data_IF_377608101189
#
_entry.id   IF_377608101189
#
_cell.length_a   1.000
_cell.length_b   1.000
_cell.length_c   1.000
_cell.angle_alpha   90.00
_cell.angle_beta   90.00
_cell.angle_gamma   90.00
#
_symmetry.space_group_name_H-M   'P 1'
#
loop_
_entity.id
_entity.type
_entity.pdbx_description
1 polymer ?
#
# COMPACT_ATOMS: atom_id res chain seq x y z
N UNK A 1 -18.13 -7.52 -9.30
CA UNK A 1 -18.01 -7.05 -8.28
C UNK A 1 -17.50 -5.22 -8.68
N UNK A 2 -18.27 -4.51 -7.75
CA UNK A 2 -18.44 -2.93 -8.12
C UNK A 2 -16.93 -2.58 -8.01
N UNK A 3 -16.21 -2.05 -9.02
CA UNK A 3 -14.96 -1.14 -8.03
C UNK A 3 -14.82 -0.25 -7.14
N UNK A 4 -13.97 -0.56 -6.16
CA UNK A 4 -13.78 0.28 -5.30
C UNK A 4 -13.94 1.58 -5.38
N UNK A 5 -14.88 2.67 -4.90
CA UNK A 5 -14.77 4.05 -5.94
C UNK A 5 -13.95 4.65 -5.14
N UNK A 6 -13.20 4.49 -3.98
CA UNK A 6 -11.98 4.98 -3.41
C UNK A 6 -10.67 5.13 -4.89
N UNK A 7 -10.84 4.65 -5.78
CA UNK A 7 -9.75 4.88 -6.50
C UNK A 7 -9.94 5.99 -7.62
N UNK A 8 -11.81 6.05 -7.93
CA UNK A 8 -11.76 7.31 -8.96
C UNK A 8 -11.90 8.31 -8.41
N UNK A 9 -11.43 8.86 -7.02
CA UNK A 9 -11.42 9.93 -6.23
C UNK A 9 -10.20 10.85 -6.98
N UNK A 10 -9.30 10.76 -8.04
CA UNK A 10 -8.29 11.19 -8.01
C UNK A 10 -7.95 11.14 -9.53
N UNK A 11 -9.04 10.67 -10.38
CA UNK A 11 -8.83 11.03 -11.78
C UNK A 11 -9.19 11.86 -12.62
N UNK A 12 -10.25 13.39 -11.30
CA UNK A 12 -10.26 14.65 -11.99
C UNK A 12 -9.60 15.33 -10.64
N UNK A 13 -10.40 16.41 -10.74
CA UNK A 13 -10.05 17.97 -9.88
C UNK A 13 -11.44 17.31 -8.88
N UNK A 14 -11.03 17.83 -7.55
CA UNK A 14 -12.20 17.79 -6.96
C UNK A 14 -13.38 19.16 -7.49
N UNK A 15 -13.04 20.16 -8.10
CA UNK A 15 -13.80 21.35 -8.71
C UNK A 15 -14.71 20.47 -9.30
N UNK A 16 -14.17 19.64 -10.53
CA UNK A 16 -14.58 18.92 -11.85
C UNK A 16 -15.69 18.10 -11.29
N UNK A 17 -15.40 17.27 -10.35
CA UNK A 17 -16.48 16.25 -9.35
C UNK A 17 -17.87 17.40 -8.86
N UNK A 18 -17.74 17.91 -8.43
CA UNK A 18 -18.76 19.18 -8.01
C UNK A 18 -19.24 19.60 -8.81
N UNK A 19 -18.85 20.16 -10.21
CA UNK A 19 -19.01 20.81 -10.98
C UNK A 19 -20.21 19.57 -12.09
N UNK A 20 -19.93 18.23 -12.25
CA UNK A 20 -20.56 17.23 -12.85
C UNK A 20 -21.80 16.71 -12.02
N UNK A 21 -21.85 16.99 -10.55
CA UNK A 21 -22.50 16.47 -9.78
C UNK A 21 -23.74 17.64 -9.76
N UNK A 22 -23.06 19.32 -9.70
CA UNK A 22 -24.01 20.33 -9.97
C UNK A 22 -24.73 20.28 -11.51
N UNK A 23 -23.88 19.85 -12.45
CA UNK A 23 -24.29 19.63 -13.65
C UNK A 23 -25.65 18.59 -13.87
N UNK A 24 -25.17 18.27 -13.61
CA UNK A 24 -26.22 16.44 -13.14
C UNK A 24 -27.68 16.96 -12.58
N UNK A 25 -27.40 17.59 -11.25
CA UNK A 25 -28.47 17.96 -10.53
C UNK A 25 -29.53 19.21 -11.32
N UNK A 26 -28.59 20.21 -11.82
CA UNK A 26 -29.37 21.07 -12.22
C UNK A 26 -30.61 19.91 -13.62
N UNK A 27 -29.42 19.45 -14.24
CA UNK A 27 -30.37 18.78 -15.27
C UNK A 27 -31.85 18.34 -15.06
N UNK A 28 -31.59 17.28 -13.84
CA UNK A 28 -32.72 16.37 -13.32
C UNK A 28 -33.87 17.69 -12.98
N UNK A 29 -33.21 19.21 -12.63
CA UNK A 29 -34.47 20.00 -12.16
C UNK A 29 -34.91 20.30 -13.14
N UNK A 30 -35.00 20.44 -14.26
CA UNK A 30 -35.77 20.29 -15.24
C UNK A 30 -36.87 19.71 -15.99
N UNK A 31 -37.01 18.38 -15.27
CA UNK A 31 -37.93 16.99 -15.42
C UNK A 31 -38.60 17.04 -14.21
N UNK A 32 -38.09 17.22 -13.09
CA UNK A 32 -38.32 16.45 -11.81
C UNK A 32 -39.25 17.88 -11.28
N UNK A 33 -39.40 17.89 -9.86
CA UNK A 33 -40.41 17.98 -8.70
C UNK A 33 -38.83 18.84 -7.77
N UNK A 34 -38.09 20.09 -7.72
CA UNK A 34 -37.30 20.53 -6.84
C UNK A 34 -37.17 19.54 -5.60
N UNK A 35 -38.08 19.07 -4.63
CA UNK A 35 -38.44 18.32 -3.47
C UNK A 35 -37.56 16.85 -3.77
N UNK A 36 -37.81 16.28 -5.03
CA UNK A 36 -37.47 15.06 -5.81
C UNK A 36 -35.84 15.33 -6.07
N UNK A 37 -35.46 16.03 -6.56
CA UNK A 37 -33.90 16.57 -6.85
C UNK A 37 -33.32 16.79 -5.49
N UNK A 38 -33.67 17.50 -4.61
CA UNK A 38 -32.66 17.97 -3.17
C UNK A 38 -32.57 16.88 -2.12
N UNK A 39 -33.96 15.88 -2.25
CA UNK A 39 -34.13 15.03 -1.54
C UNK A 39 -32.64 13.90 -1.16
N UNK A 40 -32.25 13.47 -2.48
CA UNK A 40 -31.11 12.69 -2.10
C UNK A 40 -29.83 13.10 -1.52
N UNK A 41 -29.82 14.19 -1.85
CA UNK A 41 -28.24 14.75 -1.43
C UNK A 41 -28.24 15.12 0.02
N UNK A 42 -29.59 15.65 0.52
CA UNK A 42 -29.41 16.05 2.19
C UNK A 42 -29.63 14.93 2.70
N UNK A 43 -30.31 13.22 2.07
CA UNK A 43 -30.60 12.46 3.26
C UNK A 43 -29.28 11.72 3.01
N UNK A 44 -28.35 12.02 1.94
CA UNK A 44 -27.07 11.15 2.28
C UNK A 44 -26.18 12.43 3.16
N UNK A 45 -26.20 13.50 2.96
CA UNK A 45 -25.68 14.76 3.98
C UNK A 45 -25.97 14.40 5.29
N UNK A 46 -27.50 14.00 5.70
CA UNK A 46 -27.87 13.84 7.11
C UNK A 46 -27.83 12.97 7.88
N UNK A 47 -27.49 11.43 6.87
CA UNK A 47 -27.00 10.14 7.09
C UNK A 47 -25.65 10.11 7.33
N UNK A 48 -24.86 10.82 7.07
CA UNK A 48 -23.15 10.96 7.41
C UNK A 48 -22.89 11.46 8.58
N UNK A 49 -23.92 13.62 8.77
CA UNK A 49 -23.47 13.80 9.93
C UNK A 49 -24.17 13.37 11.41
N UNK A 50 -25.39 12.10 10.92
CA UNK A 50 -25.80 11.48 11.77
C UNK A 50 -24.75 10.35 12.11
N UNK A 51 -24.31 9.60 11.48
CA UNK A 51 -23.41 8.67 11.55
C UNK A 51 -22.37 9.12 12.48
N UNK A 52 -22.24 10.46 11.74
CA UNK A 52 -20.56 10.79 13.02
C UNK A 52 -21.13 11.46 14.14
N UNK A 53 -22.33 11.65 14.15
CA UNK A 53 -22.48 12.12 15.54
C UNK A 53 -22.63 10.92 16.83
N UNK A 54 -22.88 10.07 16.00
CA UNK A 54 -23.47 8.49 16.42
C UNK A 54 -22.38 7.96 16.76
N UNK A 55 -21.54 8.07 15.94
CA UNK A 55 -19.80 7.76 16.32
C UNK A 55 -19.23 8.60 17.56
N UNK A 56 -19.18 9.72 17.68
CA UNK A 56 -18.58 11.15 18.52
C UNK A 56 -19.66 10.56 19.90
N UNK A 57 -20.68 9.77 19.94
CA UNK A 57 -21.50 9.64 21.04
C UNK A 57 -20.69 7.96 21.53
N UNK A 58 -19.99 7.74 20.79
CA UNK A 58 -19.75 6.18 21.01
C UNK A 58 -21.08 5.08 21.42
N UNK A 59 -21.82 5.33 20.08
CA UNK A 59 -23.22 4.82 19.72
C UNK A 59 -22.94 3.47 19.19
N UNK A 60 -21.80 4.29 17.72
CA UNK A 60 -21.77 3.25 16.92
C UNK A 60 -20.07 2.57 16.92
N UNK A 61 -19.61 1.95 16.53
CA UNK A 61 -18.22 1.72 16.58
C UNK A 61 -17.42 2.66 15.34
N UNK A 62 -16.84 3.26 15.35
CA UNK A 62 -16.00 3.78 14.73
C UNK A 62 -15.10 2.56 13.46
N UNK A 63 -15.18 2.94 12.37
CA UNK A 63 -14.70 2.13 11.28
C UNK A 63 -13.43 2.64 11.38
N UNK A 64 -12.86 3.84 11.33
CA UNK A 64 -11.55 4.65 11.53
C UNK A 64 -10.53 3.91 11.84
N UNK A 65 -10.94 2.49 13.07
CA UNK A 65 -9.97 2.92 14.03
C UNK A 65 -9.63 0.86 13.86
N UNK A 66 -10.71 0.95 12.74
CA UNK A 66 -10.77 -1.10 12.45
C UNK A 66 -9.38 -1.08 12.43
N UNK A 67 -8.68 -2.45 12.28
CA UNK A 67 -7.41 -2.57 12.16
C UNK A 67 -6.02 -2.01 12.88
N UNK A 68 -6.62 -1.36 13.73
CA UNK A 68 -5.09 -0.06 14.22
C UNK A 68 -5.10 -1.11 15.54
N UNK A 69 -3.12 -1.41 15.75
CA UNK A 69 -2.82 -2.27 16.81
C UNK A 69 -2.54 -1.30 17.93
N UNK A 70 -3.21 -1.20 19.01
CA UNK A 70 -2.75 -0.33 19.97
C UNK A 70 -1.53 -0.71 20.64
N UNK A 71 -0.95 0.12 21.15
CA UNK A 71 0.28 -0.24 21.65
C UNK A 71 2.06 -0.08 20.59
N UNK A 72 2.93 -0.61 20.73
CA UNK A 72 4.37 -0.58 19.79
C UNK A 72 4.29 -1.28 19.78
N UNK A 73 4.37 -1.85 18.27
CA UNK A 73 4.76 -2.84 17.09
C UNK A 73 6.63 -2.71 16.49
N UNK A 74 6.95 -3.79 15.90
CA UNK A 74 7.70 -3.98 15.24
C UNK A 74 7.47 -4.44 14.36
N UNK A 75 8.03 -4.26 12.76
CA UNK A 75 8.02 -6.26 11.81
C UNK A 75 9.12 -6.45 11.77
N UNK A 76 8.87 -8.14 12.41
CA UNK A 76 10.05 -8.91 11.94
C UNK A 76 9.66 -10.15 10.71
N UNK A 77 10.69 -10.88 10.20
CA UNK A 77 10.32 -11.66 9.27
C UNK A 77 9.97 -12.97 10.27
N UNK A 78 9.74 -13.69 10.39
CA UNK A 78 9.26 -15.21 10.92
C UNK A 78 10.10 -16.24 10.18
N UNK A 79 10.58 -17.21 11.04
CA UNK A 79 11.65 -18.13 10.14
C UNK A 79 10.74 -19.30 9.67
N UNK A 80 10.74 -20.33 8.94
CA UNK A 80 9.76 -20.74 8.33
C UNK A 80 9.09 -21.82 8.52
N UNK A 81 8.87 -22.14 10.50
CA UNK A 81 8.64 -22.53 11.72
C UNK A 81 7.72 -21.63 12.03
N UNK A 82 7.73 -20.93 11.50
CA UNK A 82 6.46 -19.59 11.78
C UNK A 82 6.97 -18.89 13.21
N UNK A 83 8.22 -19.21 13.61
CA UNK A 83 9.29 -18.34 15.08
C UNK A 83 9.67 -17.21 14.94
N UNK A 84 10.19 -16.34 15.71
CA UNK A 84 10.56 -15.15 15.44
C UNK A 84 11.89 -15.48 15.68
N UNK A 85 12.90 -14.51 15.26
CA UNK A 85 14.49 -14.26 15.95
C UNK A 85 14.79 -13.77 17.05
N UNK A 86 15.41 -13.97 18.28
CA UNK A 86 15.22 -13.50 19.17
C UNK A 86 16.70 -11.93 19.17
N UNK A 87 17.31 -12.18 18.29
CA UNK A 87 17.81 -11.20 17.82
C UNK A 87 17.15 -9.95 16.59
N UNK A 88 17.09 -8.75 16.63
CA UNK A 88 16.04 -7.88 15.89
C UNK A 88 16.51 -7.91 14.45
N UNK A 89 16.02 -7.73 13.58
CA UNK A 89 16.24 -7.59 12.06
C UNK A 89 17.34 -8.85 11.97
N UNK A 90 17.07 -9.80 11.90
CA UNK A 90 18.12 -11.06 11.79
C UNK A 90 17.89 -11.43 10.29
N UNK A 91 17.50 -10.75 9.46
CA UNK A 91 17.40 -11.52 8.31
C UNK A 91 17.16 -10.26 7.12
N UNK A 92 18.10 -10.29 5.98
CA UNK A 92 18.22 -9.14 5.01
C UNK A 92 16.10 -8.94 4.42
N UNK A 93 16.29 -7.80 3.79
CA UNK A 93 14.93 -7.72 2.97
C UNK A 93 15.22 -6.33 1.92
N UNK A 94 14.39 -6.63 1.27
CA UNK A 94 14.13 -5.57 -0.35
C UNK A 94 13.28 -5.32 -0.06
N UNK A 95 13.28 -3.56 -0.51
CA UNK A 95 12.49 -2.81 -0.20
C UNK A 95 12.37 -2.52 -2.02
N UNK A 96 11.54 -2.75 -2.84
CA UNK A 96 10.97 -2.65 -3.95
C UNK A 96 9.82 -1.57 -4.28
N UNK A 97 10.23 -0.48 -4.92
CA UNK A 97 9.15 1.06 -4.81
C UNK A 97 9.11 0.78 -6.59
N UNK A 98 7.44 0.60 -6.66
CA UNK A 98 7.08 0.48 -8.19
C UNK A 98 6.32 1.86 -8.52
N UNK A 99 6.13 2.35 -9.54
CA UNK A 99 5.57 3.82 -9.85
C UNK A 99 4.82 3.43 -11.21
N UNK A 100 4.01 4.08 -10.97
CA UNK A 100 3.50 3.93 -12.69
C UNK A 100 2.68 5.43 -13.13
N UNK A 101 2.48 6.15 -13.50
CA UNK A 101 1.63 6.95 -14.36
C UNK A 101 1.31 7.18 -15.69
N UNK A 102 -0.10 8.30 -15.66
CA UNK A 102 -0.41 8.59 -17.11
C UNK A 102 -0.26 10.02 -16.73
N UNK A 103 0.51 10.63 -18.24
CA UNK A 103 0.68 11.94 -18.21
C UNK A 103 -0.06 12.46 -18.92
N UNK A 104 -1.43 11.59 -19.58
CA UNK A 104 -2.55 12.42 -20.47
C UNK A 104 -3.77 13.09 -19.65
N UNK A 105 -4.07 13.60 -20.68
CA UNK A 105 -5.29 14.76 -19.22
C UNK A 105 -6.80 13.89 -19.11
N UNK A 106 -6.91 12.67 -19.79
CA UNK A 106 -7.81 12.16 -19.66
C UNK A 106 -7.05 10.84 -18.15
N UNK A 107 -5.87 11.05 -17.97
CA UNK A 107 -5.49 9.90 -16.84
C UNK A 107 -5.62 8.87 -16.96
N UNK A 108 -6.41 7.76 -16.45
CA UNK A 108 -6.65 6.59 -16.57
C UNK A 108 -7.35 6.38 -17.28
N UNK A 109 -8.25 6.96 -17.94
CA UNK A 109 -9.12 6.72 -19.07
C UNK A 109 -8.30 6.61 -20.64
N UNK A 110 -7.22 7.57 -20.58
CA UNK A 110 -6.48 7.25 -21.49
C UNK A 110 -6.10 6.37 -22.50
N UNK A 111 -6.05 5.86 -24.01
CA UNK A 111 -5.61 4.81 -24.47
C UNK A 111 -4.41 4.56 -23.94
N UNK A 112 -4.66 2.76 -24.06
CA UNK A 112 -3.57 1.58 -23.31
C UNK A 112 -3.55 1.47 -21.85
N UNK A 113 -4.21 2.79 -21.11
CA UNK A 113 -4.11 2.42 -19.09
C UNK A 113 -4.86 1.03 -18.92
N UNK A 114 -5.89 0.49 -19.84
CA UNK A 114 -6.70 -0.69 -19.25
C UNK A 114 -5.81 -1.71 -19.02
N UNK A 115 -5.25 -1.91 -20.52
CA UNK A 115 -4.28 -3.43 -20.93
C UNK A 115 -2.99 -3.14 -20.14
N UNK A 116 -2.48 -2.29 -19.72
CA UNK A 116 -1.41 -1.97 -18.81
C UNK A 116 -2.10 -2.76 -17.11
N UNK A 117 -2.75 -1.91 -16.98
CA UNK A 117 -3.13 -2.52 -15.49
C UNK A 117 -3.59 -3.56 -15.65
N UNK A 118 -4.17 -4.25 -16.32
CA UNK A 118 -4.79 -5.89 -16.11
C UNK A 118 -3.56 -6.85 -16.19
N UNK A 119 -2.12 -5.94 -16.89
CA UNK A 119 -1.11 -6.99 -16.78
C UNK A 119 -0.45 -6.79 -15.31
N UNK A 120 -0.22 -5.45 -15.09
CA UNK A 120 0.23 -5.02 -13.35
C UNK A 120 -0.87 -6.03 -12.55
N UNK A 121 -1.81 -5.79 -12.91
CA UNK A 121 -2.82 -7.05 -11.98
C UNK A 121 -2.09 -8.40 -12.10
N UNK A 122 -2.36 -8.85 -13.04
CA UNK A 122 -1.58 -10.00 -12.85
C UNK A 122 -0.48 -10.66 -12.48
N UNK A 123 0.68 -9.71 -12.43
CA UNK A 123 1.62 -9.81 -11.84
C UNK A 123 1.51 -9.78 -10.17
N UNK A 124 0.84 -8.95 -9.54
CA UNK A 124 0.49 -8.89 -8.38
C UNK A 124 -0.34 -10.17 -7.97
N UNK A 125 -1.21 -10.63 -8.34
CA UNK A 125 -2.07 -11.97 -8.34
C UNK A 125 -0.47 -13.26 -8.37
N UNK A 126 0.00 -13.05 -9.79
CA UNK A 126 1.24 -14.24 -9.41
C UNK A 126 1.90 -14.10 -8.58
N UNK A 127 2.33 -13.19 -8.05
CA UNK A 127 3.14 -12.70 -6.84
C UNK A 127 2.63 -13.58 -5.29
N UNK A 128 1.26 -13.23 -5.57
CA UNK A 128 0.50 -13.21 -4.25
C UNK A 128 -0.20 -14.54 -4.25
N UNK A 129 -0.15 -15.61 -5.22
CA UNK A 129 -0.33 -17.02 -4.86
C UNK A 129 1.00 -17.60 -4.75
N UNK A 130 2.47 -17.39 -5.87
CA UNK A 130 3.73 -17.74 -5.59
C UNK A 130 5.08 -16.76 -4.54
N UNK A 131 4.26 -16.94 -3.13
CA UNK A 131 4.30 -15.85 -2.10
C UNK A 131 6.26 -16.60 -2.18
N UNK A 132 6.33 -18.13 -1.85
CA UNK A 132 7.63 -18.65 -1.38
C UNK A 132 8.27 -18.79 -2.35
N UNK A 133 7.84 -19.48 -3.73
CA UNK A 133 8.94 -19.18 -4.45
C UNK A 133 9.41 -18.22 -5.37
N UNK A 134 8.47 -16.83 -5.08
CA UNK A 134 9.36 -15.81 -5.33
C UNK A 134 9.61 -14.52 -4.41
N UNK A 135 9.45 -14.98 -3.10
CA UNK A 135 10.09 -14.48 -1.93
C UNK A 135 9.55 -13.69 -1.82
N UNK A 136 8.27 -13.38 -2.17
CA UNK A 136 7.20 -12.22 -2.25
C UNK A 136 6.91 -11.86 -0.43
N UNK A 137 7.16 -10.80 0.51
CA UNK A 137 6.81 -10.70 1.89
C UNK A 137 5.23 -9.92 1.43
N UNK A 138 5.12 -9.08 0.71
CA UNK A 138 4.05 -7.89 0.59
C UNK A 138 4.14 -6.60 -0.30
N UNK A 139 2.86 -6.11 -0.40
CA UNK A 139 3.02 -5.01 -0.61
C UNK A 139 2.37 -3.89 0.12
N UNK A 140 2.30 -2.31 -0.29
CA UNK A 140 1.28 -1.14 0.35
C UNK A 140 -0.05 -1.35 -0.39
N UNK A 141 -0.97 -1.24 -0.31
CA UNK A 141 -2.44 -0.76 -1.07
C UNK A 141 -1.89 0.17 -2.14
N UNK A 142 -2.67 0.60 -2.89
CA UNK A 142 -2.05 1.77 -4.31
C UNK A 142 -2.11 2.81 -3.40
N UNK A 143 -0.80 3.31 -3.29
CA UNK A 143 -0.20 4.86 -3.29
C UNK A 143 -0.49 5.89 -4.38
N UNK A 144 -1.18 6.64 -4.12
CA UNK A 144 -2.02 8.07 -5.06
C UNK A 144 -0.39 9.16 -4.74
N UNK A 145 0.22 9.95 -5.47
CA UNK A 145 0.43 11.11 -5.37
C UNK A 145 -0.33 11.92 -4.94
N UNK A 146 0.00 12.99 -4.02
CA UNK A 146 -0.86 14.33 -3.85
C UNK A 146 -0.28 15.76 -4.45
N UNK A 147 0.45 15.77 -5.28
CA UNK A 147 1.55 16.88 -5.79
C UNK A 147 0.66 17.58 -7.26
N UNK A 148 -0.14 16.67 -7.62
CA UNK A 148 -1.25 17.07 -8.43
C UNK A 148 -2.45 17.14 -8.53
N UNK A 149 -3.90 17.87 -8.40
CA UNK A 149 -4.97 17.62 -8.57
C UNK A 149 -5.59 16.98 -9.73
N UNK A 150 -5.59 15.29 -9.75
CA UNK A 150 -5.34 14.28 -10.77
C UNK A 150 -4.17 13.94 -11.02
N UNK A 151 -3.48 13.74 -9.98
CA UNK A 151 -1.96 13.08 -10.10
C UNK A 151 -1.79 11.95 -10.54
N UNK A 152 -2.20 11.36 -11.95
CA UNK A 152 -2.34 9.62 -12.16
C UNK A 152 -1.10 9.02 -11.47
N UNK A 153 -0.21 9.41 -11.03
CA UNK A 153 1.02 8.64 -10.14
C UNK A 153 0.50 8.05 -9.16
N UNK A 154 0.54 6.75 -9.72
CA UNK A 154 0.06 5.04 -8.47
C UNK A 154 1.63 4.91 -8.12
N UNK A 155 1.56 4.99 -6.95
CA UNK A 155 2.99 3.77 -6.39
C UNK A 155 2.39 2.69 -5.49
N UNK A 156 3.77 1.75 -5.74
CA UNK A 156 3.53 0.26 -4.67
C UNK A 156 4.99 0.28 -3.92
N UNK A 157 5.03 0.19 -2.37
CA UNK A 157 6.14 -0.03 -1.86
C UNK A 157 6.19 -1.72 -1.26
N UNK A 158 6.99 -2.26 -2.18
CA UNK A 158 6.87 -4.13 -1.97
C UNK A 158 7.89 -4.47 -0.80
N UNK A 159 8.04 -5.58 -0.72
CA UNK A 159 8.71 -6.28 0.43
C UNK A 159 9.43 -7.64 -0.20
N UNK A 160 10.50 -8.18 -0.10
CA UNK A 160 10.97 -9.18 -0.64
C UNK A 160 12.25 -9.62 -0.14
N UNK A 161 12.20 -11.21 0.01
CA UNK A 161 13.27 -12.13 1.22
C UNK A 161 14.40 -11.84 0.45
N UNK A 162 14.75 -11.63 -0.45
CA UNK A 162 16.13 -11.15 -1.27
C UNK A 162 16.01 -10.57 -2.52
N UNK A 163 17.47 -10.16 -3.49
CA UNK A 163 17.20 -9.28 -4.02
C UNK A 163 17.43 -10.23 -5.36
N UNK A 164 17.61 -12.01 -5.40
CA UNK A 164 17.82 -12.73 -6.04
C UNK A 164 16.15 -13.17 -6.27
N UNK A 165 15.24 -13.25 -5.48
CA UNK A 165 14.03 -13.56 -5.43
C UNK A 165 13.15 -12.53 -6.49
N UNK A 166 13.51 -11.22 -6.09
CA UNK A 166 12.88 -10.30 -7.17
C UNK A 166 13.46 -10.32 -8.04
N UNK A 167 14.91 -10.67 -8.74
CA UNK A 167 15.33 -11.00 -10.04
C UNK A 167 15.27 -12.01 -10.71
N UNK A 168 14.56 -13.35 -9.82
CA UNK A 168 14.42 -14.51 -10.39
C UNK A 168 12.27 -14.28 -11.03
N UNK A 169 11.70 -13.16 -10.06
CA UNK A 169 10.61 -12.48 -10.85
C UNK A 169 10.65 -11.74 -11.59
N UNK A 170 11.13 -11.17 -11.99
CA UNK A 170 11.52 -9.71 -13.29
C UNK A 170 11.98 -10.86 -14.54
N UNK A 171 12.46 -12.06 -14.60
CA UNK A 171 12.71 -13.08 -15.29
C UNK A 171 11.52 -13.78 -16.10
N UNK A 172 10.51 -13.61 -15.18
CA UNK A 172 9.32 -15.00 -15.48
C UNK A 172 8.94 -14.40 -16.29
N UNK A 173 7.53 -15.16 -17.08
CA UNK A 173 7.14 -15.09 -18.00
C UNK A 173 6.10 -13.74 -18.23
N UNK A 174 5.47 -13.62 -16.90
CA UNK A 174 4.57 -12.90 -16.70
C UNK A 174 5.06 -11.45 -16.47
N UNK A 175 6.10 -11.26 -15.86
CA UNK A 175 6.85 -9.98 -15.72
C UNK A 175 7.38 -9.34 -17.42
N UNK A 176 7.82 -10.34 -18.19
CA UNK A 176 8.39 -10.22 -19.41
C UNK A 176 6.96 -10.12 -20.54
N UNK A 177 5.75 -10.33 -20.47
CA UNK A 177 4.35 -10.25 -20.69
C UNK A 177 4.33 -8.49 -20.94
N UNK A 178 4.65 -8.25 -19.55
CA UNK A 178 4.38 -6.58 -19.44
C UNK A 178 5.41 -5.77 -19.88
N UNK A 179 6.41 -6.29 -19.41
CA UNK A 179 7.86 -5.26 -20.11
C UNK A 179 7.64 -4.90 -21.64
N UNK A 180 7.15 -6.31 -22.71
CA UNK A 180 7.27 -6.29 -23.95
C UNK A 180 6.13 -5.32 -24.03
N UNK A 181 4.33 -5.92 -23.25
CA UNK A 181 3.45 -5.00 -23.68
C UNK A 181 4.20 -3.46 -23.66
N UNK A 182 4.49 -3.33 -22.64
CA UNK A 182 5.04 -1.29 -22.22
C UNK A 182 5.54 -1.00 -23.78
N UNK A 183 7.14 -1.60 -23.94
CA UNK A 183 7.99 -1.17 -25.11
C UNK A 183 7.38 -1.17 -26.44
N UNK A 184 6.87 -2.10 -26.73
CA UNK A 184 5.69 -2.32 -27.41
C UNK A 184 4.57 -1.23 -27.99
N UNK A 185 4.28 -1.25 -26.80
CA UNK A 185 3.05 -0.28 -26.66
C UNK A 185 3.81 1.74 -26.75
N UNK A 186 5.13 1.64 -26.25
CA UNK A 186 5.37 2.66 -25.79
C UNK A 186 5.33 4.03 -27.11
N UNK A 187 5.37 4.08 -28.79
CA UNK A 187 4.98 4.70 -29.41
C UNK A 187 3.89 4.84 -29.74
N UNK A 188 2.60 4.30 -29.07
CA UNK A 188 1.30 4.74 -29.56
C UNK A 188 0.91 5.27 -28.02
N UNK A 189 1.58 4.85 -27.05
CA UNK A 189 1.00 5.45 -25.56
C UNK A 189 2.06 5.98 -24.88
N UNK A 190 2.20 7.24 -25.62
CA UNK A 190 3.83 7.92 -25.03
C UNK A 190 3.67 8.05 -24.01
N UNK A 191 2.18 8.73 -23.36
CA UNK A 191 2.10 9.05 -21.91
C UNK A 191 1.29 7.81 -20.88
N UNK A 192 2.26 6.89 -20.87
CA UNK A 192 2.51 6.14 -20.16
C UNK A 192 3.61 5.71 -19.45
N UNK A 193 4.12 6.28 -18.45
CA UNK A 193 5.47 6.13 -17.60
C UNK A 193 5.28 4.78 -16.94
N UNK A 194 6.45 4.55 -16.25
CA UNK A 194 6.83 3.45 -15.22
C UNK A 194 7.65 3.85 -14.86
N UNK A 195 8.38 3.51 -13.43
CA UNK A 195 9.69 3.75 -12.62
C UNK A 195 10.24 2.93 -11.23
N UNK A 196 11.02 2.53 -11.51
CA UNK A 196 11.08 1.34 -9.96
C UNK A 196 12.27 1.80 -9.45
N UNK A 197 12.17 1.73 -7.93
CA UNK A 197 12.91 1.82 -7.02
C UNK A 197 13.81 0.32 -6.07
N UNK A 198 15.25 -0.10 -6.33
CA UNK A 198 15.23 -1.20 -5.62
C UNK A 198 16.29 -0.79 -4.28
N UNK A 199 15.79 -0.89 -3.23
CA UNK A 199 16.81 -0.93 -2.22
C UNK A 199 17.05 -2.46 -1.58
N UNK A 200 18.23 -3.05 -1.33
CA UNK A 200 18.51 -3.85 -0.91
C UNK A 200 19.53 -3.88 0.28
N UNK A 201 18.79 -4.04 1.67
CA UNK A 201 19.34 -3.94 2.91
C UNK A 201 19.67 -4.76 3.54
N UNK A 202 20.76 -5.12 3.94
CA UNK A 202 21.50 -6.21 5.17
C UNK A 202 20.72 -6.73 6.12
N UNK A 203 20.81 -7.78 6.83
CA UNK A 203 20.44 -8.13 8.29
C UNK A 203 21.23 -6.50 9.35
N UNK A 204 20.46 -6.60 10.31
CA UNK A 204 20.97 -5.36 11.10
C UNK A 204 20.99 -4.19 10.50
N UNK A 205 20.74 -3.80 9.31
CA UNK A 205 20.53 -2.40 8.53
C UNK A 205 19.35 -1.45 8.56
N UNK A 206 18.02 -2.49 8.81
CA UNK A 206 16.97 -1.90 9.02
C UNK A 206 16.05 -1.48 10.26
N UNK A 207 14.97 -1.22 10.62
CA UNK A 207 14.43 -1.60 11.74
C UNK A 207 12.67 -0.95 11.48
N UNK A 208 11.67 -1.08 12.33
CA UNK A 208 10.59 -0.74 11.89
C UNK A 208 9.87 -0.23 13.41
N UNK A 209 8.86 0.75 13.30
CA UNK A 209 7.90 1.01 14.78
C UNK A 209 6.82 1.10 14.12
N UNK A 210 5.47 0.76 14.65
CA UNK A 210 4.56 1.21 14.92
C UNK A 210 3.86 1.57 16.09
N UNK A 211 3.28 2.42 16.17
CA UNK A 211 2.28 3.24 17.80
C UNK A 211 1.33 3.56 17.16
N UNK A 212 0.33 2.66 18.08
CA UNK A 212 -1.21 2.68 17.62
C UNK A 212 -1.78 2.79 16.38
N UNK A 213 -1.13 2.11 15.54
CA UNK A 213 -1.10 2.00 13.68
C UNK A 213 -1.40 1.29 13.32
N UNK A 214 -2.33 1.56 12.01
CA UNK A 214 -3.01 0.31 11.40
C UNK A 214 -1.43 -0.75 10.64
N UNK A 215 -1.62 -1.43 10.27
CA UNK A 215 -0.45 -2.19 9.92
C UNK A 215 -0.53 -1.87 8.14
N UNK A 216 0.93 -1.42 8.33
CA UNK A 216 0.94 -0.67 6.69
C UNK A 216 2.26 -0.52 6.43
N UNK A 217 3.25 -0.88 5.08
CA UNK A 217 3.79 -0.69 4.84
C UNK A 217 4.82 -2.41 4.76
N UNK A 218 5.67 -2.55 5.69
CA UNK A 218 6.25 -3.93 5.83
C UNK A 218 4.95 -4.29 7.24
N UNK A 219 4.54 -3.26 8.10
CA UNK A 219 3.59 -4.59 8.31
C UNK A 219 2.25 -5.21 8.36
N UNK A 220 2.19 -4.59 7.24
CA UNK A 220 1.12 -5.42 6.67
C UNK A 220 1.45 -6.76 5.77
N UNK A 221 2.77 -7.22 5.53
CA UNK A 221 3.24 -7.91 4.84
C UNK A 221 2.18 -9.21 5.48
N UNK A 222 2.66 -10.27 4.73
CA UNK A 222 2.01 -11.77 5.21
C UNK A 222 2.64 -12.82 4.58
N UNK A 223 3.15 -13.63 5.61
CA UNK A 223 4.32 -14.69 5.47
C UNK A 223 3.73 -16.39 5.71
N UNK A 224 4.27 -16.95 4.97
CA UNK A 224 3.30 -18.60 4.99
C UNK A 224 4.27 -19.45 5.89
N UNK A 225 3.40 -20.09 6.68
CA UNK A 225 4.02 -21.41 7.43
C UNK A 225 4.43 -22.48 7.05
N UNK A 226 5.44 -23.24 7.01
CA UNK A 226 6.13 -24.47 6.25
C UNK A 226 5.71 -24.54 5.41
N UNK A 227 6.73 -25.00 4.84
CA UNK A 227 6.92 -25.69 3.37
C UNK A 227 5.77 -26.74 2.61
N UNK A 228 4.81 -26.76 2.06
CA UNK A 228 3.94 -27.47 1.82
C UNK A 228 2.26 -27.28 2.14
N UNK A 229 1.23 -27.68 0.52
CA UNK A 229 -0.18 -27.69 1.62
C UNK A 229 -1.07 -26.14 1.38
N UNK A 230 -2.04 -25.99 0.37
CA UNK A 230 -2.75 -24.93 0.21
C UNK A 230 -4.03 -24.52 0.80
N UNK A 231 -3.33 -24.50 2.28
CA UNK A 231 -3.90 -24.24 3.45
C UNK A 231 -2.93 -23.50 4.42
N UNK A 232 -1.96 -22.88 3.97
CA UNK A 232 -1.07 -21.75 4.59
C UNK A 232 -1.13 -21.12 5.23
N UNK A 233 -1.12 -21.27 6.86
CA UNK A 233 -1.57 -20.58 7.83
C UNK A 233 -0.26 -18.95 7.78
N UNK A 234 -1.25 -17.57 7.33
CA UNK A 234 -0.35 -16.82 7.08
C UNK A 234 0.12 -16.06 8.30
N UNK A 235 1.01 -15.87 8.78
CA UNK A 235 1.76 -15.40 9.82
C UNK A 235 2.21 -13.97 9.75
N UNK A 236 1.85 -12.99 10.42
CA UNK A 236 1.48 -11.30 10.57
C UNK A 236 3.50 -11.09 11.36
N UNK A 237 3.68 -10.22 10.59
CA UNK A 237 5.17 -9.94 10.90
C UNK A 237 5.34 -9.21 11.95
N UNK A 238 4.09 -8.70 12.73
CA UNK A 238 4.56 -7.40 13.81
C UNK A 238 4.24 -8.25 14.76
N UNK A 239 5.37 -8.04 16.00
CA UNK A 239 5.57 -8.42 16.98
C UNK A 239 5.46 -7.04 18.20
N UNK A 240 4.84 -7.49 19.25
CA UNK A 240 5.17 -6.41 20.25
C UNK A 240 6.32 -5.94 19.96
N UNK A 241 7.00 -4.43 20.65
CA UNK A 241 7.85 -3.54 20.36
C UNK A 241 8.65 -3.51 22.40
N UNK A 242 7.47 -3.89 23.22
CA UNK A 242 7.46 -3.88 24.68
C UNK A 242 8.97 -4.48 24.74
N UNK A 243 9.55 -3.48 26.12
CA UNK A 243 10.78 -3.89 26.75
C UNK A 243 12.51 -3.40 25.86
N UNK A 244 13.04 -3.52 26.56
CA UNK A 244 14.32 -3.39 26.65
C UNK A 244 15.35 -3.20 24.96
N UNK A 245 14.97 -4.99 24.95
CA UNK A 245 15.50 -5.33 23.25
C UNK A 245 14.74 -4.32 21.86
N UNK A 246 13.57 -3.84 22.21
CA UNK A 246 12.79 -2.84 21.21
C UNK A 246 12.75 -1.21 21.75
N UNK A 247 13.76 -0.49 22.61
CA UNK A 247 13.63 0.47 22.96
C UNK A 247 14.04 1.47 22.18
N UNK A 248 15.20 1.13 21.55
CA UNK A 248 15.51 2.56 20.93
C UNK A 248 15.76 2.02 18.99
N UNK A 249 15.99 2.77 18.21
CA UNK A 249 16.05 2.47 16.96
C UNK A 249 17.40 1.46 16.76
N UNK A 250 18.52 1.68 17.56
CA UNK A 250 19.78 1.21 17.06
C UNK A 250 20.00 -0.82 17.56
N UNK A 251 18.78 -0.90 18.70
CA UNK A 251 18.19 -2.01 19.21
C UNK A 251 17.13 -2.69 18.64
N UNK A 252 16.61 -1.85 17.50
CA UNK A 252 15.45 -2.84 16.88
C UNK A 252 16.31 -2.73 15.37
N UNK A 253 17.41 -2.40 15.24
CA UNK A 253 18.57 -2.81 13.87
C UNK A 253 19.40 -4.06 14.72
N UNK A 254 19.26 -4.36 15.38
CA UNK A 254 20.04 -5.38 16.12
C UNK A 254 21.70 -4.99 16.55
N UNK A 255 21.41 -3.54 17.03
CA UNK A 255 23.24 -3.24 16.90
C UNK A 255 23.28 -3.47 18.24
N UNK A 256 24.38 -3.69 18.88
CA UNK A 256 24.95 -3.58 20.81
C UNK A 256 24.89 -1.87 20.55
N UNK A 257 23.81 -1.37 21.16
CA UNK A 257 23.77 -0.18 22.17
C UNK A 257 24.74 0.14 23.23
N UNK A 258 25.86 0.27 23.27
CA UNK A 258 26.83 0.56 24.46
C UNK A 258 26.53 2.00 24.77
N UNK A 259 25.79 2.77 25.80
CA UNK A 259 25.06 4.39 26.06
C UNK A 259 26.50 4.82 25.93
N UNK A 260 27.41 4.62 25.86
CA UNK A 260 28.74 5.38 26.06
C UNK A 260 29.13 6.13 24.49
N UNK A 261 28.72 5.25 23.94
CA UNK A 261 28.93 5.28 21.84
C UNK A 261 27.87 6.20 21.69
N UNK A 262 26.35 6.16 21.97
CA UNK A 262 25.11 6.97 21.40
C UNK A 262 25.16 8.15 21.57
N UNK A 263 25.65 8.49 22.90
CA UNK A 263 25.61 10.29 23.17
C UNK A 263 26.70 11.30 22.34
N UNK A 264 27.98 9.98 22.67
CA UNK A 264 29.08 10.97 21.58
C UNK A 264 29.14 11.01 20.25
N UNK A 265 28.09 10.12 19.70
CA UNK A 265 27.98 10.10 18.08
C UNK A 265 26.75 11.09 17.75
N UNK A 266 25.80 11.57 18.69
CA UNK A 266 24.73 12.68 18.99
C UNK A 266 25.57 14.05 18.71
N UNK A 267 26.70 14.61 19.50
CA UNK A 267 27.38 15.35 20.22
C UNK A 267 28.36 15.61 19.27
N UNK A 268 28.52 14.73 18.40
CA UNK A 268 29.43 14.72 16.57
C UNK A 268 28.42 15.41 15.59
N UNK A 269 27.52 15.58 15.89
CA UNK A 269 26.40 15.93 14.77
C UNK A 269 26.27 17.95 14.98
#
# INVERSE_FOLDING_TARGET
MIPSLRHFSDDFRMTTWILMVACFQAFFLLFLPVSVVIAPPIAALSSRIIYFLLVKRGIVRDSQVDGVRAGKYTAQIPRENGSFSASPSSQEVVVFILGARSNHNEGRFAPGFKAFADVFGAMWQELGANRTKWGYLGKTSTLYSTDADSGNTMAWISYWKSLEHLQAFAKSPVHQKGLNLFFEGQKKHPHLGIMHESYSVPKGHWETVYHNFKPFGFGQTKHVRGQGDNSAETISPLISADGPSWSTMAKRMGKDVDRENYDNDLMRR
#
